data_IF_448416681411
#
_entry.id   IF_448416681411
#
_cell.length_a   1.000
_cell.length_b   1.000
_cell.length_c   1.000
_cell.angle_alpha   90.00
_cell.angle_beta   90.00
_cell.angle_gamma   90.00
#
_symmetry.space_group_name_H-M   'P 1'
#
loop_
_entity.id
_entity.type
_entity.pdbx_description
1 polymer ?
#
# COMPACT_ATOMS: atom_id res chain seq x y z
N UNK A 1 2.73 38.22 1.99
CA UNK A 1 3.94 37.76 1.86
C UNK A 1 4.68 36.68 2.34
N UNK A 2 4.27 35.54 1.02
CA UNK A 2 4.71 34.15 2.07
C UNK A 2 6.83 34.40 1.66
N UNK A 3 7.00 33.76 2.71
CA UNK A 3 8.27 33.86 2.78
C UNK A 3 8.72 31.65 2.34
N UNK A 4 9.19 31.90 1.37
CA UNK A 4 10.37 30.73 0.78
C UNK A 4 11.09 30.00 1.83
N UNK A 5 10.74 30.11 3.14
CA UNK A 5 12.32 29.77 3.69
C UNK A 5 11.77 28.39 4.35
N UNK A 6 13.29 27.62 4.83
CA UNK A 6 13.14 26.21 5.32
C UNK A 6 13.90 26.48 6.41
N UNK A 7 12.85 25.91 7.70
CA UNK A 7 13.29 26.12 9.18
C UNK A 7 14.43 25.42 9.40
N UNK A 8 15.45 25.68 9.99
CA UNK A 8 16.65 24.80 10.69
C UNK A 8 16.25 25.04 11.83
N UNK A 9 16.62 24.09 12.80
CA UNK A 9 16.56 23.73 14.05
C UNK A 9 18.01 24.36 14.92
N UNK A 10 17.98 24.85 15.71
CA UNK A 10 18.74 25.57 16.79
C UNK A 10 19.98 24.90 16.68
N UNK A 11 19.78 23.11 16.95
CA UNK A 11 20.58 22.32 17.30
C UNK A 11 21.41 22.09 15.93
N UNK A 12 20.42 21.92 14.71
CA UNK A 12 20.89 21.64 12.87
C UNK A 12 21.86 22.99 12.61
N UNK A 13 21.59 24.50 12.75
CA UNK A 13 22.36 25.23 12.84
C UNK A 13 23.97 24.97 13.44
N UNK A 14 24.00 25.24 15.30
CA UNK A 14 25.00 24.58 15.73
C UNK A 14 25.65 24.03 14.86
N UNK A 15 25.43 22.41 14.73
CA UNK A 15 26.18 21.17 13.93
C UNK A 15 26.51 22.20 12.58
N UNK A 16 25.93 22.82 11.93
CA UNK A 16 26.46 23.56 10.52
C UNK A 16 27.61 23.97 10.71
N UNK A 17 27.21 25.48 11.82
CA UNK A 17 28.73 26.11 12.00
C UNK A 17 29.62 25.55 12.70
N UNK A 18 29.43 24.61 13.36
CA UNK A 18 30.61 23.80 13.52
C UNK A 18 31.58 22.38 12.76
N UNK A 19 30.81 22.61 11.56
CA UNK A 19 31.03 21.91 10.40
C UNK A 19 31.08 20.55 10.83
N UNK A 20 30.41 20.02 12.07
CA UNK A 20 30.37 18.72 12.33
C UNK A 20 29.17 17.73 11.27
N UNK A 21 29.85 16.38 11.02
CA UNK A 21 29.14 15.45 9.83
C UNK A 21 27.85 15.17 10.77
N UNK A 22 26.63 16.02 9.90
CA UNK A 22 25.14 16.14 10.19
C UNK A 22 25.00 14.34 9.78
N UNK A 23 24.28 14.58 8.66
CA UNK A 23 24.48 13.22 8.17
C UNK A 23 25.39 12.72 6.81
N UNK A 24 25.54 11.47 6.69
CA UNK A 24 25.76 10.82 5.13
C UNK A 24 24.38 10.46 4.41
N UNK A 25 24.06 11.03 3.30
CA UNK A 25 23.14 10.72 2.64
C UNK A 25 23.85 10.50 1.57
N UNK A 26 23.96 8.99 1.27
CA UNK A 26 24.98 8.35 0.29
C UNK A 26 23.75 7.75 -0.80
N UNK A 27 22.72 7.43 -0.58
CA UNK A 27 21.73 6.76 -1.15
C UNK A 27 20.71 7.34 -1.94
N UNK A 28 21.12 7.76 -3.53
CA UNK A 28 19.80 7.82 -4.12
C UNK A 28 18.54 6.85 -4.19
N UNK A 29 17.35 7.75 -3.94
CA UNK A 29 15.99 7.42 -4.35
C UNK A 29 15.24 7.48 -5.07
N UNK A 30 14.69 6.31 -6.10
CA UNK A 30 13.97 6.30 -6.49
C UNK A 30 12.33 6.10 -6.60
N UNK A 31 11.82 7.32 -6.82
CA UNK A 31 10.02 6.71 -6.95
C UNK A 31 9.54 6.45 -8.24
N UNK A 32 8.88 5.43 -8.01
CA UNK A 32 8.59 4.45 -8.85
C UNK A 32 6.83 4.14 -8.36
N UNK A 33 6.51 4.74 -9.55
CA UNK A 33 4.81 4.83 -9.82
C UNK A 33 4.51 3.65 -10.33
N UNK A 34 2.92 2.75 -10.40
CA UNK A 34 2.44 1.95 -10.53
C UNK A 34 1.03 1.96 -10.65
N UNK A 35 0.26 1.81 -11.69
CA UNK A 35 -0.78 1.34 -12.04
C UNK A 35 -1.62 0.12 -12.35
N UNK A 36 -2.97 -0.26 -12.53
CA UNK A 36 -3.43 -1.27 -12.46
C UNK A 36 -3.76 -1.21 -14.12
N UNK A 37 -4.15 -2.38 -14.55
CA UNK A 37 -3.93 -2.24 -16.43
C UNK A 37 -5.49 -1.18 -16.74
N UNK A 38 -4.59 -0.34 -17.83
CA UNK A 38 -6.27 0.82 -18.59
C UNK A 38 -5.69 2.23 -17.40
N UNK A 39 -4.99 2.02 -15.93
CA UNK A 39 -4.93 3.09 -15.11
C UNK A 39 -3.74 4.06 -15.10
N UNK A 40 -3.26 3.98 -16.51
CA UNK A 40 -1.91 5.30 -17.01
C UNK A 40 -2.44 6.64 -16.71
N UNK A 41 -1.62 7.32 -16.17
CA UNK A 41 -1.63 9.21 -16.13
C UNK A 41 -1.28 9.31 -17.55
N UNK A 42 -2.42 9.97 -18.19
CA UNK A 42 -2.23 10.86 -19.29
C UNK A 42 -1.94 12.25 -18.95
N UNK A 43 -0.98 12.69 -19.34
CA UNK A 43 -1.21 14.21 -19.76
C UNK A 43 -1.01 14.61 -20.35
N UNK A 44 -2.06 15.80 -21.18
CA UNK A 44 -2.11 16.30 -22.09
C UNK A 44 -2.22 18.13 -21.99
N UNK A 45 -2.35 18.61 -23.46
CA UNK A 45 -2.38 20.00 -22.97
C UNK A 45 -3.77 20.23 -23.01
N UNK A 46 -4.27 21.26 -22.69
CA UNK A 46 -6.05 21.70 -22.56
C UNK A 46 -6.06 21.83 -24.13
N UNK A 47 -5.61 22.32 -25.30
CA UNK A 47 -5.90 22.53 -26.15
C UNK A 47 -5.73 21.30 -27.21
N UNK A 48 -5.10 20.13 -26.71
CA UNK A 48 -4.85 18.67 -27.56
C UNK A 48 -6.18 18.49 -28.45
N UNK A 49 -6.36 17.80 -29.46
CA UNK A 49 -7.18 17.12 -30.37
C UNK A 49 -7.13 15.36 -28.87
N UNK A 50 -8.09 14.81 -29.12
CA UNK A 50 -8.58 13.76 -28.24
C UNK A 50 -7.93 12.95 -29.36
N UNK A 51 -7.68 12.67 -30.39
CA UNK A 51 -6.57 11.80 -31.38
C UNK A 51 -5.56 12.14 -31.02
N UNK A 52 -5.04 13.22 -31.23
CA UNK A 52 -3.70 13.56 -30.53
C UNK A 52 -3.10 12.55 -29.13
N UNK A 53 -4.07 12.81 -28.56
CA UNK A 53 -3.89 12.17 -27.33
C UNK A 53 -3.46 11.11 -26.67
N UNK A 54 -4.55 10.50 -27.82
CA UNK A 54 -4.42 8.79 -28.04
C UNK A 54 -3.49 8.07 -28.73
N UNK A 55 -3.24 9.22 -29.84
CA UNK A 55 -1.76 8.84 -30.14
C UNK A 55 -0.51 8.72 -29.87
N UNK A 56 -0.44 9.46 -28.48
CA UNK A 56 0.46 9.73 -27.72
C UNK A 56 1.24 8.06 -27.40
N UNK A 57 2.42 7.85 -27.84
CA UNK A 57 3.12 6.68 -27.43
C UNK A 57 3.82 6.61 -26.06
N UNK A 58 3.55 7.63 -25.30
CA UNK A 58 4.58 7.70 -24.01
C UNK A 58 3.40 7.37 -22.86
N UNK A 59 2.29 7.05 -23.13
CA UNK A 59 1.23 6.17 -22.55
C UNK A 59 1.10 4.93 -22.36
N UNK A 60 2.30 4.52 -23.22
CA UNK A 60 2.53 3.35 -22.98
C UNK A 60 4.10 2.76 -22.20
N UNK A 61 4.66 3.75 -21.70
CA UNK A 61 6.29 4.28 -21.58
C UNK A 61 6.57 4.70 -20.32
N UNK A 62 5.72 4.79 -19.02
CA UNK A 62 5.16 4.43 -17.91
C UNK A 62 6.95 3.74 -17.38
N UNK A 63 7.45 4.15 -15.83
CA UNK A 63 8.58 3.27 -15.22
C UNK A 63 8.23 1.90 -15.19
N UNK A 64 6.84 1.64 -14.81
CA UNK A 64 6.49 0.45 -14.45
C UNK A 64 6.56 -0.58 -15.59
N UNK A 65 5.34 -0.16 -16.77
CA UNK A 65 5.69 -0.96 -18.04
C UNK A 65 7.10 -1.04 -18.72
N UNK A 66 8.08 0.07 -18.63
CA UNK A 66 9.17 -0.18 -18.67
C UNK A 66 9.83 -1.52 -17.99
N UNK A 67 10.13 -1.07 -16.73
CA UNK A 67 10.15 -2.27 -15.93
C UNK A 67 10.09 -3.88 -16.27
N UNK A 68 8.38 -3.90 -16.72
CA UNK A 68 8.53 -5.47 -17.43
C UNK A 68 8.93 -5.70 -18.84
N UNK A 69 8.89 -4.66 -19.58
CA UNK A 69 9.68 -4.91 -20.88
C UNK A 69 11.04 -4.88 -20.79
N UNK A 70 12.06 -4.70 -19.60
CA UNK A 70 13.39 -4.79 -19.46
C UNK A 70 13.49 -6.08 -18.68
N UNK A 71 12.63 -6.81 -18.17
CA UNK A 71 12.54 -8.44 -17.69
C UNK A 71 12.84 -9.08 -19.07
N UNK A 72 11.88 -8.70 -20.04
CA UNK A 72 11.84 -9.39 -21.47
C UNK A 72 13.34 -9.38 -21.91
N UNK A 73 13.98 -8.04 -22.06
CA UNK A 73 15.27 -7.85 -22.46
C UNK A 73 16.89 -8.42 -21.61
N UNK A 74 16.83 -8.24 -20.51
CA UNK A 74 18.00 -8.57 -19.67
C UNK A 74 17.62 -9.34 -18.88
N UNK A 75 18.53 -10.69 -18.62
CA UNK A 75 18.02 -11.59 -18.17
C UNK A 75 18.59 -11.13 -16.34
N UNK A 76 19.77 -10.29 -16.07
CA UNK A 76 19.87 -9.91 -15.00
C UNK A 76 18.86 -9.29 -14.74
N UNK A 77 17.99 -8.39 -15.12
CA UNK A 77 17.04 -7.73 -14.54
C UNK A 77 15.80 -8.74 -13.67
N UNK A 78 15.55 -9.82 -14.44
CA UNK A 78 14.57 -11.17 -13.61
C UNK A 78 14.88 -11.22 -12.31
N UNK A 79 15.67 -11.20 -11.73
CA UNK A 79 16.75 -11.46 -10.30
C UNK A 79 15.64 -10.28 -9.15
N UNK A 80 15.37 -9.54 -10.21
CA UNK A 80 15.02 -8.14 -9.38
C UNK A 80 13.42 -8.32 -9.30
N UNK A 81 12.81 -7.62 -7.79
CA UNK A 81 11.42 -6.88 -7.52
C UNK A 81 11.58 -5.25 -8.11
N UNK A 82 10.57 -5.04 -8.14
CA UNK A 82 10.10 -3.61 -9.20
C UNK A 82 10.94 -2.85 -7.71
N UNK A 83 10.72 -2.66 -6.50
CA UNK A 83 11.32 -1.72 -5.60
C UNK A 83 13.09 -2.32 -5.20
N UNK A 84 13.82 -3.52 -5.76
CA UNK A 84 15.02 -3.33 -5.73
C UNK A 84 15.64 -2.92 -7.53
N UNK A 85 14.54 -2.51 -8.47
CA UNK A 85 15.01 -2.18 -9.47
C UNK A 85 16.08 -1.42 -9.36
N UNK A 86 15.89 -0.26 -8.99
CA UNK A 86 16.97 0.73 -9.31
C UNK A 86 18.17 0.68 -8.59
N UNK A 87 18.37 -0.38 -7.86
CA UNK A 87 19.98 -0.94 -7.12
C UNK A 87 20.56 -1.24 -8.18
N UNK A 88 19.80 -1.94 -9.43
CA UNK A 88 21.22 -2.50 -10.82
C UNK A 88 20.71 -2.18 -11.89
N UNK A 89 19.76 -1.11 -11.89
CA UNK A 89 19.22 -0.42 -13.42
C UNK A 89 18.58 1.37 -12.57
N UNK A 90 19.04 2.07 -13.97
CA UNK A 90 18.66 3.33 -14.05
C UNK A 90 17.45 3.62 -15.19
N UNK A 91 16.79 4.87 -14.73
CA UNK A 91 15.84 5.17 -15.58
C UNK A 91 16.16 6.43 -16.50
N UNK A 92 16.02 5.59 -17.65
CA UNK A 92 16.48 7.13 -18.72
C UNK A 92 15.43 7.70 -18.74
N UNK A 93 14.91 9.22 -18.62
CA UNK A 93 13.48 10.10 -18.78
C UNK A 93 13.32 10.24 -20.35
N UNK A 94 14.39 10.47 -20.85
CA UNK A 94 14.61 11.00 -22.73
C UNK A 94 13.95 9.89 -23.83
N UNK A 95 14.45 8.35 -23.17
CA UNK A 95 14.47 7.23 -23.79
C UNK A 95 13.05 6.32 -23.33
N UNK A 96 12.68 6.90 -21.89
CA UNK A 96 11.53 6.27 -20.91
C UNK A 96 11.60 4.90 -20.70
N UNK A 97 13.38 4.33 -20.72
CA UNK A 97 13.40 3.01 -20.71
C UNK A 97 14.50 2.63 -19.46
N UNK A 98 14.88 1.60 -18.84
CA UNK A 98 15.71 1.11 -18.06
C UNK A 98 16.73 0.59 -18.80
N UNK A 99 18.08 0.92 -18.06
CA UNK A 99 19.14 1.16 -18.82
C UNK A 99 19.86 -0.06 -17.66
N UNK A 100 21.06 -1.19 -17.88
CA UNK A 100 21.61 -1.10 -16.51
C UNK A 100 22.58 -0.35 -15.94
N UNK A 101 22.70 -0.25 -14.88
CA UNK A 101 23.49 0.71 -13.98
C UNK A 101 24.89 0.56 -13.87
N UNK A 102 25.77 1.53 -14.59
CA UNK A 102 27.13 1.28 -14.29
C UNK A 102 27.99 2.09 -13.04
N UNK A 103 27.65 2.70 -12.12
CA UNK A 103 27.92 3.10 -11.04
C UNK A 103 27.14 3.35 -9.89
N UNK A 104 27.51 3.00 -8.65
CA UNK A 104 26.59 3.17 -7.30
C UNK A 104 25.15 2.58 -7.49
N UNK A 105 24.40 2.98 -6.26
CA UNK A 105 23.26 1.96 -6.06
C UNK A 105 22.29 3.20 -6.03
N UNK A 106 20.56 2.77 -6.10
CA UNK A 106 19.65 3.35 -5.49
C UNK A 106 18.64 2.58 -4.81
N UNK A 107 17.89 3.06 -4.00
CA UNK A 107 16.96 2.14 -3.54
C UNK A 107 15.18 3.02 -4.04
N UNK A 108 14.75 2.04 -4.54
CA UNK A 108 13.30 2.07 -4.99
C UNK A 108 12.51 2.49 -3.81
N UNK A 109 11.39 3.35 -4.07
CA UNK A 109 10.24 3.82 -3.70
C UNK A 109 9.27 3.52 -4.07
N UNK A 110 8.47 2.62 -3.81
CA UNK A 110 6.92 2.92 -3.96
C UNK A 110 5.86 3.66 -3.30
N UNK A 111 5.22 4.19 -3.97
CA UNK A 111 3.80 5.25 -3.75
C UNK A 111 2.99 4.21 -2.21
N UNK A 112 2.84 4.94 -1.61
CA UNK A 112 2.15 4.49 -0.38
C UNK A 112 0.66 3.93 -0.86
N UNK A 113 -0.34 2.75 -0.67
CA UNK A 113 -1.48 2.30 -1.13
C UNK A 113 -2.27 1.83 0.34
N UNK A 114 -3.05 2.50 0.62
CA UNK A 114 -3.95 1.99 1.64
C UNK A 114 -4.87 0.86 1.49
N UNK A 115 -4.92 0.01 2.45
CA UNK A 115 -5.44 -1.75 2.32
C UNK A 115 -7.24 -1.82 1.76
N UNK A 116 -7.56 -0.64 1.65
CA UNK A 116 -8.58 0.19 1.34
C UNK A 116 -8.73 0.22 -0.14
N UNK A 117 -8.01 0.56 -0.91
CA UNK A 117 -8.12 0.61 -2.22
C UNK A 117 -7.89 -0.49 -3.40
N UNK A 118 -8.52 -1.69 -2.46
CA UNK A 118 -8.50 -3.00 -3.40
C UNK A 118 -7.66 -3.46 -4.28
N UNK A 119 -7.63 -4.16 -5.23
CA UNK A 119 -6.55 -4.62 -6.31
C UNK A 119 -5.25 -3.58 -6.35
N UNK A 120 -5.42 -2.32 -6.47
CA UNK A 120 -4.98 -1.47 -6.37
C UNK A 120 -3.05 -1.56 -5.18
N UNK A 121 -4.28 -2.29 -3.98
CA UNK A 121 -3.27 -2.23 -2.90
C UNK A 121 -2.49 -3.56 -3.21
N UNK A 122 -3.38 -4.94 -3.68
CA UNK A 122 -2.40 -6.29 -3.77
C UNK A 122 -1.70 -6.50 -4.71
N UNK A 123 -1.93 -5.26 -5.70
CA UNK A 123 -0.53 -5.25 -6.82
C UNK A 123 0.58 -4.71 -6.23
N UNK A 124 0.59 -3.84 -5.43
CA UNK A 124 1.90 -2.77 -4.88
C UNK A 124 2.22 -4.18 -4.11
N UNK A 125 1.63 -4.97 -3.23
CA UNK A 125 2.33 -5.75 -2.23
C UNK A 125 3.27 -6.91 -3.03
N UNK A 126 2.23 -7.14 -4.34
CA UNK A 126 3.42 -8.46 -5.14
C UNK A 126 4.71 -7.55 -5.65
N UNK A 127 4.41 -5.81 -6.39
CA UNK A 127 5.83 -5.39 -6.68
C UNK A 127 6.82 -5.61 -5.67
N UNK A 128 6.76 -6.07 -4.29
CA UNK A 128 7.98 -6.50 -3.07
C UNK A 128 8.54 -7.74 -3.01
N UNK A 129 7.89 -8.25 -3.95
CA UNK A 129 8.11 -10.04 -4.10
C UNK A 129 8.06 -10.43 -5.34
N UNK A 130 7.07 -10.35 -6.28
CA UNK A 130 7.64 -10.71 -7.46
C UNK A 130 8.55 -10.46 -8.33
N UNK A 131 9.03 -10.97 -8.67
CA UNK A 131 11.05 -10.73 -9.70
C UNK A 131 10.80 -11.34 -10.98
N UNK A 132 10.75 -10.25 -12.08
CA UNK A 132 11.25 -10.46 -13.03
C UNK A 132 9.89 -10.94 -14.14
N UNK A 133 8.60 -10.43 -13.64
CA UNK A 133 7.65 -10.05 -14.69
C UNK A 133 7.60 -9.52 -15.81
N UNK A 134 7.11 -9.91 -16.51
CA UNK A 134 7.23 -9.84 -18.26
C UNK A 134 5.66 -8.91 -18.40
N UNK A 135 4.83 -9.38 -17.58
CA UNK A 135 3.02 -8.78 -17.76
C UNK A 135 2.70 -8.71 -16.43
N UNK A 136 1.49 -8.12 -16.99
CA UNK A 136 0.28 -8.16 -15.59
C UNK A 136 -0.10 -9.68 -15.38
N UNK A 137 -0.08 -10.20 -16.24
CA UNK A 137 -0.32 -12.11 -16.04
C UNK A 137 0.68 -12.62 -15.18
N UNK A 138 2.02 -12.16 -15.49
CA UNK A 138 3.15 -13.18 -14.79
C UNK A 138 2.95 -12.47 -12.94
N UNK A 139 2.62 -11.06 -12.92
CA UNK A 139 3.12 -10.73 -11.62
C UNK A 139 1.23 -11.34 -10.48
N UNK A 140 -0.02 -11.49 -11.25
CA UNK A 140 -0.71 -12.40 -10.62
C UNK A 140 -0.52 -14.23 -10.63
N UNK A 141 0.73 -14.94 -11.83
CA UNK A 141 1.34 -16.15 -11.96
C UNK A 141 1.65 -16.62 -10.67
N UNK A 142 1.02 -17.78 -9.67
CA UNK A 142 1.77 -18.55 -8.87
C UNK A 142 2.05 -19.87 -9.04
N UNK A 143 3.24 -20.25 -9.08
CA UNK A 143 3.40 -21.90 -9.20
C UNK A 143 3.06 -22.13 -10.78
N UNK A 144 3.07 -21.21 -11.19
CA UNK A 144 2.47 -21.54 -13.13
C UNK A 144 0.93 -21.52 -13.38
N UNK A 145 0.39 -21.20 -12.10
CA UNK A 145 -1.20 -20.71 -12.17
C UNK A 145 -1.32 -19.51 -12.85
N UNK A 146 -1.94 -18.96 -13.40
CA UNK A 146 -2.69 -17.10 -13.21
C UNK A 146 -4.10 -17.67 -12.77
N UNK A 147 -3.86 -16.35 -12.06
CA UNK A 147 -5.00 -15.94 -11.23
C UNK A 147 -6.27 -14.64 -11.58
N UNK A 148 -7.16 -14.44 -11.36
CA UNK A 148 -8.19 -13.74 -12.14
C UNK A 148 -7.64 -12.62 -11.28
N UNK A 149 -7.93 -12.56 -9.84
CA UNK A 149 -7.08 -11.22 -9.06
C UNK A 149 -6.03 -10.83 -8.64
N UNK A 150 -5.36 -9.55 -8.59
CA UNK A 150 -3.95 -9.75 -7.47
C UNK A 150 -4.11 -9.87 -6.35
N UNK A 151 -5.50 -9.87 -6.08
CA UNK A 151 -5.91 -10.31 -4.58
C UNK A 151 -5.88 -11.42 -4.61
N UNK A 152 -5.86 -12.66 -4.91
CA UNK A 152 -5.94 -14.47 -5.15
C UNK A 152 -4.77 -14.83 -5.44
N UNK A 153 -3.53 -13.94 -6.24
CA UNK A 153 -2.57 -14.13 -6.58
C UNK A 153 -1.68 -13.98 -5.33
N UNK A 154 -1.75 -12.86 -4.29
CA UNK A 154 -1.76 -12.78 -3.11
C UNK A 154 -1.72 -13.85 -2.00
N UNK A 155 -2.91 -13.93 -2.00
CA UNK A 155 -3.81 -15.08 -1.32
C UNK A 155 -2.79 -16.61 -1.03
N UNK A 156 -2.94 -16.89 -2.47
CA UNK A 156 -1.99 -17.91 -2.63
C UNK A 156 -0.45 -17.96 -2.69
N UNK A 157 0.29 -16.84 -2.77
CA UNK A 157 1.50 -16.28 -1.81
C UNK A 157 1.51 -16.80 -0.66
N UNK A 158 0.57 -16.64 0.32
CA UNK A 158 0.78 -16.34 1.88
C UNK A 158 0.61 -15.30 1.94
N UNK A 159 0.28 -14.01 1.11
CA UNK A 159 1.16 -12.66 1.60
C UNK A 159 -0.52 -12.05 1.97
N UNK A 160 -1.44 -12.76 2.27
CA UNK A 160 -2.87 -12.05 3.45
C UNK A 160 -2.09 -12.19 4.60
N UNK A 161 -1.53 -11.41 5.51
CA UNK A 161 -1.79 -11.52 6.66
C UNK A 161 -3.09 -11.72 7.11
N UNK A 162 -3.56 -12.34 8.25
CA UNK A 162 -4.92 -12.63 8.89
C UNK A 162 -5.04 -11.16 9.67
N UNK A 163 -6.50 -11.22 10.03
CA UNK A 163 -6.91 -9.99 10.33
C UNK A 163 -6.74 -9.93 12.38
N UNK A 164 -5.81 -10.92 12.22
CA UNK A 164 -5.75 -11.20 13.77
C UNK A 164 -5.40 -10.58 14.69
N UNK A 165 -4.49 -9.74 14.56
CA UNK A 165 -3.80 -8.43 15.26
C UNK A 165 -5.02 -7.44 15.42
N UNK A 166 -6.13 -7.35 14.33
CA UNK A 166 -7.12 -6.50 15.09
C UNK A 166 -7.98 -7.27 16.14
N UNK A 167 -8.10 -8.16 15.12
CA UNK A 167 -8.88 -9.67 16.34
C UNK A 167 -8.83 -9.41 18.45
N UNK A 168 -6.79 -9.69 18.18
CA UNK A 168 -6.44 -9.98 19.52
C UNK A 168 -6.38 -8.55 20.11
N UNK A 169 -5.71 -7.61 19.03
CA UNK A 169 -5.66 -6.00 19.63
C UNK A 169 -7.29 -5.79 20.49
N UNK A 170 -8.37 -5.74 20.00
CA UNK A 170 -10.05 -5.49 20.35
C UNK A 170 -9.95 -6.41 21.58
N UNK A 171 -9.82 -7.91 21.28
CA UNK A 171 -9.67 -8.77 22.96
C UNK A 171 -8.74 -8.28 23.75
N UNK A 172 -7.74 -7.88 23.71
CA UNK A 172 -6.90 -7.41 24.80
C UNK A 172 -7.53 -6.14 25.16
N UNK A 173 -7.79 -4.83 24.13
CA UNK A 173 -8.76 -3.84 25.27
C UNK A 173 -9.49 -3.83 26.42
N UNK A 174 -10.53 -5.27 25.63
CA UNK A 174 -12.11 -5.75 26.09
C UNK A 174 -11.57 -5.80 27.78
N UNK A 175 -10.02 -6.34 27.82
CA UNK A 175 -9.94 -6.38 29.50
C UNK A 175 -10.00 -4.93 30.55
N UNK A 176 -9.90 -4.09 29.72
CA UNK A 176 -9.90 -2.50 30.36
C UNK A 176 -10.45 -1.58 30.02
N UNK A 177 -11.00 -1.75 28.82
CA UNK A 177 -12.06 -0.52 27.99
C UNK A 177 -13.35 -0.93 27.93
N UNK A 178 -14.39 0.02 28.13
CA UNK A 178 -15.95 0.29 28.00
C UNK A 178 -16.60 -0.67 26.67
N UNK A 179 -17.41 -1.32 26.28
CA UNK A 179 -17.95 -1.66 24.98
C UNK A 179 -18.18 -0.63 24.01
N UNK A 180 -18.20 1.04 24.85
CA UNK A 180 -18.73 1.97 23.87
C UNK A 180 -17.11 2.49 23.04
N UNK A 181 -16.07 1.97 23.93
CA UNK A 181 -14.62 2.78 23.57
C UNK A 181 -14.45 1.24 22.48
N UNK A 182 -14.54 0.33 22.39
CA UNK A 182 -14.18 -1.31 21.54
C UNK A 182 -15.14 -1.03 20.14
N UNK A 183 -16.51 -0.15 19.97
CA UNK A 183 -17.15 0.23 19.80
C UNK A 183 -16.33 0.91 18.79
N UNK A 184 -15.65 2.09 18.92
CA UNK A 184 -15.50 3.44 18.68
C UNK A 184 -14.09 2.97 17.68
N UNK A 185 -13.30 1.88 18.55
CA UNK A 185 -12.46 1.58 17.99
C UNK A 185 -12.27 0.92 16.60
N UNK A 186 -13.40 0.05 16.99
CA UNK A 186 -13.57 -1.06 15.72
C UNK A 186 -14.14 -0.27 14.34
N UNK A 187 -14.88 0.78 14.68
CA UNK A 187 -15.29 1.74 13.45
C UNK A 187 -14.36 2.72 13.27
N UNK A 188 -12.99 3.08 14.03
CA UNK A 188 -11.81 3.64 13.42
C UNK A 188 -11.09 2.48 12.47
N UNK A 189 -11.11 0.99 13.09
CA UNK A 189 -10.12 -0.18 11.82
C UNK A 189 -10.87 -0.08 10.83
N UNK A 190 -12.35 0.59 10.72
CA UNK A 190 -12.87 0.19 9.29
C UNK A 190 -12.77 1.57 8.82
N UNK A 191 -12.80 2.73 9.21
CA UNK A 191 -12.99 3.52 8.64
C UNK A 191 -11.06 4.13 7.65
N UNK A 192 -10.03 3.35 8.62
CA UNK A 192 -9.09 3.61 8.20
C UNK A 192 -8.81 2.81 6.95
N UNK A 193 -9.72 1.49 7.02
CA UNK A 193 -9.57 0.28 6.19
C UNK A 193 -8.51 -0.73 5.98
N UNK A 194 -8.00 -0.73 7.07
CA UNK A 194 -6.98 -1.66 7.94
C UNK A 194 -7.28 -3.31 7.44
N UNK A 195 -8.70 -3.64 8.18
CA UNK A 195 -9.00 -4.90 7.98
C UNK A 195 -9.62 -5.54 6.60
N UNK A 196 -9.22 -6.31 6.12
CA UNK A 196 -9.14 -7.14 5.46
C UNK A 196 -10.75 -7.70 5.08
N UNK A 197 -10.91 -8.32 6.05
CA UNK A 197 -11.62 -9.57 6.60
C UNK A 197 -13.02 -9.12 7.19
N UNK A 198 -13.98 -7.62 7.46
CA UNK A 198 -14.68 -6.91 8.56
C UNK A 198 -15.55 -8.12 9.32
N UNK A 199 -16.31 -8.94 8.12
CA UNK A 199 -17.29 -10.09 8.90
C UNK A 199 -16.60 -10.89 9.61
N UNK A 200 -14.89 -11.29 9.29
CA UNK A 200 -14.18 -12.06 10.18
C UNK A 200 -14.03 -11.62 11.62
N UNK A 201 -13.62 -10.29 11.55
CA UNK A 201 -13.06 -9.91 13.07
C UNK A 201 -14.46 -9.11 13.86
N UNK A 202 -15.39 -9.13 13.10
CA UNK A 202 -17.09 -8.75 13.92
C UNK A 202 -17.12 -10.31 14.14
N UNK A 203 -17.08 -12.04 13.61
CA UNK A 203 -17.83 -12.53 14.27
C UNK A 203 -16.99 -12.87 15.59
N UNK A 204 -16.35 -12.49 15.58
CA UNK A 204 -14.87 -13.27 16.24
C UNK A 204 -14.96 -11.82 17.49
N UNK A 205 -15.10 -10.97 17.75
CA UNK A 205 -15.26 -9.82 18.63
C UNK A 205 -16.61 -9.24 19.50
N UNK A 206 -17.82 -9.59 18.48
CA UNK A 206 -18.98 -8.73 18.70
C UNK A 206 -19.98 -8.75 20.19
N UNK A 207 -19.47 -10.30 20.60
CA UNK A 207 -19.66 -10.03 22.11
C UNK A 207 -19.04 -8.65 23.24
N UNK A 208 -17.50 -8.81 22.91
CA UNK A 208 -16.97 -7.60 23.55
C UNK A 208 -17.83 -6.34 23.48
N UNK A 209 -17.94 -6.10 21.74
CA UNK A 209 -18.68 -4.69 21.40
C UNK A 209 -19.98 -4.68 21.97
N UNK A 210 -20.80 -5.84 22.32
CA UNK A 210 -22.47 -5.29 22.90
C UNK A 210 -22.39 -5.61 24.27
N UNK A 211 -21.26 -5.62 24.98
CA UNK A 211 -21.46 -6.24 26.29
C UNK A 211 -22.15 -5.41 27.42
N UNK A 212 -22.28 -3.82 26.86
CA UNK A 212 -23.00 -2.85 27.46
C UNK A 212 -24.48 -3.20 27.13
N UNK A 213 -24.99 -3.78 25.74
CA UNK A 213 -26.06 -3.26 24.79
C UNK A 213 -27.20 -3.51 25.90
N UNK A 214 -27.58 -4.75 27.03
CA UNK A 214 -28.44 -5.22 27.72
C UNK A 214 -28.76 -4.29 28.82
N UNK A 215 -27.90 -3.66 29.54
CA UNK A 215 -27.31 -2.46 30.22
C UNK A 215 -28.50 -1.08 29.73
N UNK A 216 -28.23 -0.79 28.62
CA UNK A 216 -28.62 0.29 27.46
C UNK A 216 -29.97 0.27 27.69
N UNK A 217 -30.42 -1.31 27.37
CA UNK A 217 -31.91 -1.37 26.87
C UNK A 217 -32.93 -1.40 28.39
N UNK A 218 -32.77 -1.77 28.90
CA UNK A 218 -33.14 -2.15 30.29
C UNK A 218 -33.12 -0.65 31.10
N UNK A 219 -31.72 0.02 30.99
CA UNK A 219 -32.01 1.48 31.17
C UNK A 219 -32.86 2.42 30.55
N UNK A 220 -33.42 2.19 29.34
CA UNK A 220 -34.08 3.02 28.84
C UNK A 220 -35.48 2.65 28.89
N UNK A 221 -35.65 1.35 28.61
CA UNK A 221 -36.76 0.67 28.39
C UNK A 221 -37.80 0.99 30.05
N UNK A 222 -36.91 1.12 30.99
CA UNK A 222 -37.17 1.08 32.10
C UNK A 222 -37.65 -0.71 32.86
N UNK A 223 -37.01 -1.45 32.13
CA UNK A 223 -37.62 -3.04 32.56
C UNK A 223 -36.08 -3.56 33.03
N UNK A 224 -35.93 -4.09 34.01
CA UNK A 224 -35.11 -4.14 34.82
C UNK A 224 -34.79 -6.23 34.24
N UNK A 225 -36.16 -6.46 34.20
CA UNK A 225 -36.37 -8.16 33.52
C UNK A 225 -36.24 -8.61 32.19
N UNK A 226 -35.64 -7.67 31.36
CA UNK A 226 -35.53 -7.94 30.31
C UNK A 226 -33.95 -8.89 30.02
N UNK A 227 -34.23 -9.74 29.67
CA UNK A 227 -33.35 -10.71 28.98
C UNK A 227 -32.80 -10.70 27.11
N UNK A 228 -31.33 -11.43 27.40
CA UNK A 228 -31.19 -11.21 25.74
C UNK A 228 -31.52 -12.75 25.51
N UNK A 229 -32.14 -12.99 24.52
CA UNK A 229 -32.51 -14.42 23.64
C UNK A 229 -31.13 -14.90 22.83
N UNK A 230 -30.41 -15.66 23.02
CA UNK A 230 -28.95 -15.75 22.06
C UNK A 230 -29.65 -16.78 20.84
N UNK A 231 -30.82 -17.16 20.71
CA UNK A 231 -31.40 -17.01 19.47
C UNK A 231 -30.83 -18.84 19.04
N UNK A 232 -30.76 -19.83 20.05
CA UNK A 232 -30.54 -20.98 20.01
C UNK A 232 -31.58 -21.72 19.52
#
# INVERSE_FOLDING_TARGET
MYYDCRYISACEAAWRIFSYHIHYRDVSVERLSFHLPGEQNVYYKPDASIESVLSNTTLHSTKFIAWMRANQVYQEARELTYVDFPSKFTWNKKKREWSPRKKGFAVGRVFFVRPGAGEKYYLRVLLNVVKGPRSYEDLRTVDGKIYDTFRDACFARGLQGDDKEYIDGIKESSHSAMARWLRHLFVTLLLQGSITKPESVWEKCWEYLSEDILYNVRKNLHDQELELDNGE
#
